data_IF_895833497043
#
_entry.id   IF_895833497043
#
_cell.length_a   1.000
_cell.length_b   1.000
_cell.length_c   1.000
_cell.angle_alpha   90.00
_cell.angle_beta   90.00
_cell.angle_gamma   90.00
#
_symmetry.space_group_name_H-M   'P 1'
#
loop_
_entity.id
_entity.type
_entity.pdbx_description
1 polymer ?
#
# COMPACT_ATOMS: atom_id res chain seq x y z
N UNK A 1 26.09 -9.05 -29.26
CA UNK A 1 25.22 -9.74 -27.87
C UNK A 1 25.06 -11.00 -28.62
N UNK A 2 25.03 -11.74 -27.04
CA UNK A 2 24.82 -13.44 -27.41
C UNK A 2 23.15 -13.36 -27.39
N UNK A 3 22.94 -14.59 -28.34
CA UNK A 3 22.01 -15.15 -28.41
C UNK A 3 21.48 -16.06 -26.86
N UNK A 4 19.92 -16.29 -27.00
CA UNK A 4 19.70 -17.46 -25.98
C UNK A 4 20.27 -18.46 -26.13
N UNK A 5 20.96 -19.43 -25.24
CA UNK A 5 21.25 -20.97 -24.89
C UNK A 5 22.61 -20.68 -24.40
N UNK A 6 23.09 -21.87 -24.39
CA UNK A 6 24.59 -22.14 -24.18
C UNK A 6 25.77 -21.55 -24.67
N UNK A 7 26.54 -20.28 -24.43
CA UNK A 7 28.24 -20.09 -24.40
C UNK A 7 29.27 -20.52 -24.14
N UNK A 8 29.75 -20.84 -25.26
CA UNK A 8 31.02 -21.17 -24.78
C UNK A 8 32.09 -19.91 -24.97
N UNK A 9 33.03 -18.98 -23.89
CA UNK A 9 33.67 -18.19 -23.79
C UNK A 9 34.91 -18.22 -23.87
N UNK A 10 35.76 -18.11 -24.89
CA UNK A 10 37.08 -18.73 -24.66
C UNK A 10 38.19 -17.03 -24.86
N UNK A 11 39.04 -16.73 -23.74
CA UNK A 11 40.10 -16.29 -23.78
C UNK A 11 40.88 -16.56 -24.09
N UNK A 12 41.83 -16.04 -25.58
CA UNK A 12 43.47 -16.00 -26.13
C UNK A 12 44.13 -15.28 -25.16
N UNK A 13 45.12 -15.74 -25.52
CA UNK A 13 46.29 -14.87 -24.55
C UNK A 13 47.54 -15.33 -25.41
N UNK A 14 48.58 -14.12 -26.17
CA UNK A 14 49.41 -14.55 -26.62
C UNK A 14 50.75 -13.41 -26.33
N UNK A 15 51.53 -14.00 -26.24
CA UNK A 15 53.12 -12.98 -25.45
C UNK A 15 53.86 -12.94 -26.61
N UNK A 16 54.47 -11.99 -26.20
CA UNK A 16 56.05 -10.98 -27.30
C UNK A 16 56.36 -12.40 -28.36
N UNK A 17 56.69 -13.56 -27.50
CA UNK A 17 57.37 -15.01 -28.27
C UNK A 17 56.70 -15.54 -28.81
N UNK A 18 55.35 -15.22 -29.47
CA UNK A 18 54.52 -16.01 -30.01
C UNK A 18 53.57 -17.24 -29.48
N UNK A 19 54.16 -17.31 -28.01
CA UNK A 19 53.74 -18.53 -27.01
C UNK A 19 51.76 -18.38 -26.63
N UNK A 20 50.73 -19.13 -26.59
CA UNK A 20 49.62 -19.03 -26.49
C UNK A 20 48.78 -19.93 -25.05
N UNK A 21 47.78 -19.19 -24.57
CA UNK A 21 47.13 -19.90 -23.90
C UNK A 21 45.85 -19.41 -24.28
N UNK A 22 45.12 -20.16 -23.24
CA UNK A 22 43.25 -20.27 -23.45
C UNK A 22 42.94 -20.80 -22.44
N UNK A 23 41.62 -19.76 -21.89
CA UNK A 23 40.55 -20.58 -20.99
C UNK A 23 39.36 -20.56 -21.17
N UNK A 24 38.43 -21.16 -21.50
CA UNK A 24 37.22 -21.41 -21.62
C UNK A 24 36.20 -21.07 -20.32
N UNK A 25 35.15 -20.58 -19.98
CA UNK A 25 33.82 -20.62 -19.47
C UNK A 25 32.59 -21.06 -20.19
N UNK A 26 31.67 -21.83 -19.71
CA UNK A 26 30.59 -22.01 -20.38
C UNK A 26 29.41 -20.84 -19.48
N UNK A 27 28.70 -20.61 -20.02
CA UNK A 27 27.54 -19.51 -19.11
C UNK A 27 26.32 -19.85 -20.53
N UNK A 28 25.03 -20.06 -19.75
CA UNK A 28 23.62 -19.73 -20.18
C UNK A 28 22.86 -18.36 -20.08
N UNK A 29 22.49 -18.27 -21.95
CA UNK A 29 21.87 -17.14 -21.42
C UNK A 29 20.62 -17.43 -21.89
N UNK A 30 19.57 -16.64 -21.04
CA UNK A 30 18.25 -16.92 -20.86
C UNK A 30 17.77 -16.04 -22.06
N UNK A 31 15.96 -16.19 -22.03
CA UNK A 31 15.13 -15.60 -22.43
C UNK A 31 15.36 -13.63 -21.86
N UNK A 32 15.16 -12.72 -23.01
CA UNK A 32 15.02 -11.53 -22.70
C UNK A 32 14.34 -11.18 -20.86
N UNK A 33 14.30 -10.33 -20.41
CA UNK A 33 14.02 -9.92 -18.83
C UNK A 33 12.58 -10.28 -19.08
N UNK A 34 11.30 -10.32 -18.81
CA UNK A 34 10.23 -9.80 -18.17
C UNK A 34 9.72 -9.10 -16.85
N UNK A 35 9.53 -7.33 -17.25
CA UNK A 35 8.94 -6.66 -15.59
C UNK A 35 8.11 -7.38 -14.92
N UNK A 36 8.04 -7.71 -13.90
CA UNK A 36 6.98 -7.87 -13.00
C UNK A 36 5.61 -7.67 -13.00
N UNK A 37 5.01 -8.65 -12.66
CA UNK A 37 3.47 -7.82 -12.36
C UNK A 37 3.16 -7.19 -10.84
N UNK A 38 2.13 -6.69 -10.71
CA UNK A 38 1.95 -6.46 -9.52
C UNK A 38 0.86 -6.01 -8.86
N UNK A 39 -0.42 -5.74 -7.80
CA UNK A 39 -1.14 -5.37 -7.59
C UNK A 39 -1.60 -4.79 -6.18
N UNK A 40 -2.30 -3.92 -5.74
CA UNK A 40 -3.24 -3.86 -4.44
C UNK A 40 -3.89 -4.44 -4.46
N UNK A 41 -4.37 -5.37 -3.22
CA UNK A 41 -5.48 -5.97 -3.11
C UNK A 41 -6.15 -5.08 -1.62
N UNK A 42 -5.49 -4.63 -0.61
CA UNK A 42 -6.16 -4.26 0.11
C UNK A 42 -4.83 -2.94 0.67
N UNK A 43 -5.51 -1.83 1.48
CA UNK A 43 -6.52 -1.44 1.10
C UNK A 43 -7.34 -1.40 -0.13
N UNK A 44 -8.60 -0.94 -0.18
CA UNK A 44 -9.19 -0.92 -1.57
C UNK A 44 -9.13 0.40 -2.38
N UNK A 45 -9.32 0.80 -3.41
CA UNK A 45 -9.42 2.27 -4.04
C UNK A 45 -10.44 3.02 -3.49
N UNK A 46 -10.14 3.86 -2.94
CA UNK A 46 -11.08 4.87 -2.40
C UNK A 46 -11.39 4.13 -0.82
N UNK A 47 -11.21 3.47 -0.18
CA UNK A 47 -11.11 3.04 1.29
C UNK A 47 -10.39 4.45 2.47
N UNK A 48 -11.05 5.00 3.54
CA UNK A 48 -10.85 5.37 4.30
C UNK A 48 -10.52 4.78 5.58
N UNK A 49 -9.59 5.28 7.03
CA UNK A 49 -9.38 5.10 8.23
C UNK A 49 -9.49 6.18 8.82
N UNK A 50 -9.27 5.91 10.25
CA UNK A 50 -8.69 7.10 11.25
C UNK A 50 -7.21 7.17 11.12
N UNK A 51 -7.26 8.34 12.00
CA UNK A 51 -6.03 8.88 12.09
C UNK A 51 -5.42 7.86 12.92
N UNK A 52 -4.43 7.22 13.09
CA UNK A 52 -3.43 6.71 13.93
C UNK A 52 -3.81 5.23 13.98
N UNK A 53 -4.57 4.54 13.48
CA UNK A 53 -5.12 3.35 13.09
C UNK A 53 -3.84 2.65 12.47
N UNK A 54 -4.29 1.46 12.53
CA UNK A 54 -2.80 0.61 11.83
C UNK A 54 -3.97 0.27 10.36
N UNK A 55 -3.07 0.72 9.59
CA UNK A 55 -3.76 0.16 8.10
C UNK A 55 -2.77 -1.36 7.51
N UNK A 56 -3.27 -2.03 7.03
CA UNK A 56 -2.85 -3.60 6.84
C UNK A 56 -2.47 -3.29 5.13
N UNK A 57 -1.67 -3.56 4.83
CA UNK A 57 -1.42 -3.01 3.26
C UNK A 57 -1.31 -4.67 2.70
N UNK A 58 -2.49 -5.39 1.86
CA UNK A 58 -1.57 -6.65 1.16
C UNK A 58 -1.59 -5.90 -0.66
N UNK A 59 -0.66 -6.97 -0.96
CA UNK A 59 -0.08 -6.58 -2.37
C UNK A 59 -0.09 -8.25 -2.89
N UNK A 60 -0.51 -8.44 -4.60
CA UNK A 60 0.75 -9.46 -5.08
C UNK A 60 1.32 -9.45 -6.34
N UNK A 61 2.75 -9.90 -5.98
CA UNK A 61 3.01 -9.92 -7.12
C UNK A 61 3.55 -11.30 -8.00
N UNK A 62 4.07 -11.19 -8.97
CA UNK A 62 4.60 -12.11 -9.84
C UNK A 62 5.71 -11.92 -11.10
N UNK A 63 6.84 -12.86 -11.11
CA UNK A 63 7.62 -12.73 -12.71
C UNK A 63 7.47 -13.99 -13.69
N UNK A 64 7.79 -14.00 -14.36
CA UNK A 64 8.18 -15.30 -15.11
C UNK A 64 9.22 -15.49 -15.20
N UNK A 65 10.28 -14.61 -14.79
CA UNK A 65 11.42 -15.10 -14.81
C UNK A 65 12.76 -15.39 -13.43
N UNK A 66 11.79 -15.03 -12.80
CA UNK A 66 12.21 -15.00 -11.22
C UNK A 66 11.29 -15.59 -10.16
N UNK A 67 11.52 -16.22 -8.72
CA UNK A 67 11.03 -16.59 -7.85
C UNK A 67 10.64 -15.03 -7.18
N UNK A 68 9.62 -14.74 -6.52
CA UNK A 68 8.97 -13.83 -5.88
C UNK A 68 10.14 -13.01 -4.86
N UNK A 69 10.63 -14.36 -4.08
CA UNK A 69 11.79 -13.68 -2.92
C UNK A 69 12.79 -13.14 -3.91
N UNK A 70 13.19 -12.80 -4.92
CA UNK A 70 13.97 -11.96 -5.97
C UNK A 70 13.77 -10.62 -6.06
N UNK A 71 12.11 -10.11 -5.70
CA UNK A 71 11.93 -9.09 -6.38
C UNK A 71 11.58 -7.93 -4.86
N UNK A 72 11.98 -6.96 -5.62
CA UNK A 72 12.00 -5.77 -4.23
C UNK A 72 10.75 -4.82 -4.68
N UNK A 73 10.16 -4.68 -2.67
CA UNK A 73 9.00 -4.16 -2.91
C UNK A 73 8.99 -3.05 -2.04
N UNK A 74 8.69 -1.93 -2.43
CA UNK A 74 8.29 -0.22 -1.91
C UNK A 74 6.48 -0.31 -1.55
N UNK A 75 6.51 0.91 -0.40
CA UNK A 75 5.42 1.05 -0.21
C UNK A 75 5.68 2.79 -0.20
N UNK A 76 4.66 3.69 -1.09
CA UNK A 76 4.93 5.07 -0.59
C UNK A 76 3.32 5.67 -0.66
N UNK A 77 3.90 6.74 -0.50
CA UNK A 77 2.67 8.26 -0.08
C UNK A 77 3.11 9.29 -0.92
N UNK A 78 1.98 10.10 -1.39
CA UNK A 78 2.61 11.13 -2.33
C UNK A 78 2.34 12.50 -1.11
N UNK A 79 1.68 12.02 0.11
CA UNK A 79 2.09 13.39 1.23
C UNK A 79 3.13 12.99 1.72
N UNK A 80 3.55 11.53 2.29
CA UNK A 80 4.27 11.11 3.16
C UNK A 80 5.38 10.48 3.22
N UNK A 81 5.77 10.53 2.08
CA UNK A 81 6.65 9.82 1.10
C UNK A 81 6.43 8.57 0.96
N UNK A 82 8.44 7.82 1.42
CA UNK A 82 8.40 6.34 1.65
C UNK A 82 7.81 5.90 3.07
N UNK A 83 7.04 5.16 2.68
CA UNK A 83 6.35 3.95 4.52
C UNK A 83 6.97 3.00 4.68
N UNK A 84 7.42 2.33 3.82
CA UNK A 84 8.45 1.18 3.93
C UNK A 84 8.90 0.17 2.79
N UNK A 85 9.25 -0.81 2.94
CA UNK A 85 9.26 -2.29 2.27
C UNK A 85 9.03 -3.46 2.74
N UNK A 86 9.10 -4.77 2.16
CA UNK A 86 8.49 -6.03 2.39
C UNK A 86 9.25 -6.67 1.81
N UNK A 87 8.84 -7.88 2.00
CA UNK A 87 9.45 -8.90 0.78
C UNK A 87 8.50 -9.94 0.52
N UNK A 88 8.41 -10.20 -0.35
CA UNK A 88 7.22 -10.83 -0.63
C UNK A 88 6.79 -12.63 -0.41
N UNK A 89 5.84 -12.96 -0.17
CA UNK A 89 6.10 -14.36 0.23
C UNK A 89 6.02 -15.51 -1.22
N UNK A 90 6.33 -16.76 -0.67
CA UNK A 90 6.74 -17.74 -1.96
C UNK A 90 5.35 -18.12 -2.63
N UNK A 91 4.55 -17.68 -2.45
CA UNK A 91 3.31 -17.69 -3.33
C UNK A 91 3.12 -16.34 -3.77
N UNK A 92 3.90 -14.90 -3.88
CA UNK A 92 3.86 -13.60 -4.23
C UNK A 92 2.96 -12.56 -3.64
N UNK A 93 2.35 -13.24 -2.28
CA UNK A 93 1.85 -12.52 -1.71
C UNK A 93 2.93 -11.31 -0.47
N UNK A 94 2.42 -9.96 -0.56
CA UNK A 94 3.15 -8.70 -0.12
C UNK A 94 2.38 -8.62 1.33
N UNK A 95 2.76 -8.55 2.41
CA UNK A 95 2.46 -7.66 3.64
C UNK A 95 2.74 -6.69 3.99
N UNK A 96 2.54 -5.64 4.63
CA UNK A 96 2.54 -4.43 5.44
C UNK A 96 1.76 -3.78 6.26
N UNK A 97 2.45 -3.43 6.99
CA UNK A 97 1.44 -2.68 7.90
C UNK A 97 2.06 -1.40 8.40
N UNK A 98 1.13 -0.45 8.20
CA UNK A 98 1.85 1.01 8.46
C UNK A 98 0.60 1.75 9.74
N UNK A 99 1.12 3.17 10.65
CA UNK A 99 0.08 3.42 11.46
C UNK A 99 -0.03 5.54 11.41
N UNK A 100 1.34 5.53 11.03
CA UNK A 100 1.32 6.78 11.14
C UNK A 100 1.02 7.89 9.66
N UNK A 101 0.15 7.38 8.71
CA UNK A 101 -0.41 8.31 7.92
C UNK A 101 -1.11 9.68 8.40
N UNK A 102 -0.43 10.80 7.61
CA UNK A 102 -1.13 12.24 8.42
C UNK A 102 -2.71 11.99 7.45
N UNK A 103 -3.48 13.65 8.37
CA UNK A 103 -4.67 13.48 7.77
C UNK A 103 -4.75 14.33 6.16
N UNK A 104 -5.03 13.33 5.44
CA UNK A 104 -5.41 13.76 4.21
C UNK A 104 -5.55 12.63 3.23
N UNK A 105 -6.37 12.76 2.27
CA UNK A 105 -6.31 11.59 0.88
C UNK A 105 -4.95 11.53 0.53
N UNK A 106 -4.99 10.49 0.16
CA UNK A 106 -3.00 9.81 -0.03
C UNK A 106 -3.03 9.11 -1.10
N UNK A 107 -2.46 9.41 -2.34
CA UNK A 107 -2.33 7.94 -3.40
C UNK A 107 -1.20 7.30 -2.69
N UNK A 108 -1.59 6.04 -2.44
CA UNK A 108 -0.78 5.24 -2.44
C UNK A 108 -0.29 4.76 -3.55
N UNK A 109 1.19 4.17 -3.16
CA UNK A 109 1.79 3.13 -4.15
C UNK A 109 2.40 2.09 -4.11
N UNK A 110 2.18 1.24 -4.19
CA UNK A 110 3.10 0.00 -4.34
C UNK A 110 4.09 0.25 -5.51
N UNK A 111 5.31 -0.59 -5.32
CA UNK A 111 6.23 -0.99 -6.39
C UNK A 111 7.19 -1.60 -5.97
N UNK A 112 7.09 -2.55 -7.51
CA UNK A 112 7.59 -3.91 -7.45
C UNK A 112 8.99 -3.83 -8.61
N UNK A 113 10.18 -4.05 -7.94
CA UNK A 113 11.48 -4.13 -9.42
C UNK A 113 11.78 -5.60 -9.27
N UNK A 114 12.28 -5.88 -9.78
CA UNK A 114 13.10 -7.46 -10.14
C UNK A 114 14.75 -6.92 -10.32
N UNK A 115 14.94 -8.27 -10.93
CA UNK A 115 17.00 -8.52 -10.11
C UNK A 115 17.34 -7.36 -11.32
N UNK A 116 17.03 -7.29 -12.23
CA UNK A 116 17.57 -5.78 -13.45
C UNK A 116 16.91 -4.92 -13.73
N UNK A 117 16.09 -4.35 -12.62
CA UNK A 117 15.88 -3.20 -12.41
C UNK A 117 14.56 -2.72 -13.13
N UNK A 118 13.56 -3.63 -13.76
CA UNK A 118 12.53 -3.29 -14.60
C UNK A 118 11.36 -3.33 -13.14
N UNK A 119 10.35 -2.59 -13.69
CA UNK A 119 9.53 -2.33 -12.43
C UNK A 119 7.79 -2.19 -12.63
N UNK A 120 7.35 -3.01 -11.64
CA UNK A 120 5.79 -2.99 -12.12
C UNK A 120 5.07 -1.75 -10.92
N UNK A 121 4.39 -1.13 -10.79
CA UNK A 121 3.84 -0.35 -9.74
C UNK A 121 2.27 -0.70 -10.30
N UNK A 122 1.67 -0.10 -8.74
CA UNK A 122 0.18 0.16 -8.92
C UNK A 122 -0.01 1.12 -7.61
N UNK A 123 -1.08 1.81 -7.82
CA UNK A 123 -2.20 2.89 -7.24
C UNK A 123 -3.28 2.84 -6.74
N UNK A 124 -4.16 3.32 -5.49
CA UNK A 124 -5.04 3.54 -4.81
C UNK A 124 -5.03 4.86 -4.16
N UNK A 125 -6.35 5.21 -3.98
CA UNK A 125 -6.53 6.76 -2.76
C UNK A 125 -7.11 5.48 -1.55
N UNK A 126 -6.35 6.39 -0.72
CA UNK A 126 -6.70 6.47 0.63
C UNK A 126 -6.94 7.34 1.55
N UNK A 127 -7.82 7.68 2.55
CA UNK A 127 -8.16 8.77 3.16
C UNK A 127 -8.22 8.75 4.76
N UNK A 128 -7.32 9.33 5.25
CA UNK A 128 -7.27 9.18 6.59
C UNK A 128 -7.70 10.65 6.95
N UNK A 129 -8.48 10.42 7.86
CA UNK A 129 -9.59 11.45 8.56
C UNK A 129 -9.60 11.14 10.31
N UNK A 130 -9.75 12.33 10.68
CA UNK A 130 -10.30 12.86 12.19
C UNK A 130 -11.68 12.16 12.26
N UNK A 131 -12.15 11.90 13.93
CA UNK A 131 -13.80 11.21 14.04
C UNK A 131 -14.58 12.84 14.14
N UNK A 132 -15.42 12.82 13.51
CA UNK A 132 -16.31 14.10 14.46
C UNK A 132 -16.63 14.40 15.50
N UNK A 133 -16.76 15.48 15.66
CA UNK A 133 -16.71 16.56 16.66
C UNK A 133 -18.59 16.33 17.03
N UNK A 134 -18.96 16.25 18.38
CA UNK A 134 -20.61 16.68 18.64
C UNK A 134 -20.77 17.00 19.49
N UNK A 135 -21.84 18.09 20.03
CA UNK A 135 -22.16 18.55 21.11
C UNK A 135 -23.43 18.76 21.07
N UNK A 136 -24.01 17.64 22.13
CA UNK A 136 -25.59 18.35 22.93
C UNK A 136 -25.92 19.48 23.31
N UNK A 137 -26.93 20.41 22.18
CA UNK A 137 -27.42 21.14 22.54
C UNK A 137 -28.40 21.70 23.18
N UNK A 138 -29.19 20.65 23.15
CA UNK A 138 -30.49 20.57 24.10
C UNK A 138 -31.48 19.08 24.11
N UNK A 139 -32.32 18.88 25.27
CA UNK A 139 -31.32 19.35 27.01
C UNK A 139 -30.15 19.29 27.52
N UNK A 140 -29.97 20.22 27.90
CA UNK A 140 -28.63 20.31 28.85
C UNK A 140 -28.80 19.29 29.93
N UNK A 141 -27.25 18.96 30.00
CA UNK A 141 -27.16 17.67 30.93
C UNK A 141 -27.67 18.15 32.38
N UNK A 142 -28.51 17.28 33.30
CA UNK A 142 -29.13 17.70 34.18
C UNK A 142 -30.94 18.37 33.93
N UNK A 143 -31.18 18.69 32.84
CA UNK A 143 -32.82 18.59 32.60
C UNK A 143 -33.37 18.03 33.10
N UNK A 144 -34.82 18.55 33.98
CA UNK A 144 -35.79 18.09 34.27
C UNK A 144 -36.83 17.77 33.60
N UNK A 145 -37.29 17.22 33.12
CA UNK A 145 -38.54 17.46 32.25
C UNK A 145 -39.73 16.64 32.52
N UNK A 146 -41.54 17.17 32.41
CA UNK A 146 -42.30 16.36 32.83
C UNK A 146 -42.36 15.37 31.63
N UNK A 147 -42.90 14.26 32.39
CA UNK A 147 -43.79 12.92 31.72
C UNK A 147 -45.02 13.39 30.99
N UNK A 148 -44.68 12.88 29.17
CA UNK A 148 -45.62 13.11 28.09
C UNK A 148 -45.69 14.36 27.64
N UNK A 149 -44.48 15.27 27.78
CA UNK A 149 -44.05 16.33 27.05
C UNK A 149 -43.50 15.82 25.97
N UNK A 150 -43.40 16.71 24.58
CA UNK A 150 -42.65 16.88 23.27
C UNK A 150 -41.13 16.90 24.31
N UNK A 151 -40.39 16.34 23.62
CA UNK A 151 -38.58 16.75 23.91
C UNK A 151 -38.25 16.68 22.81
N UNK A 152 -37.73 18.06 22.30
CA UNK A 152 -36.93 18.20 21.23
C UNK A 152 -35.27 17.89 22.06
N UNK A 153 -34.45 16.89 20.67
CA UNK A 153 -33.11 17.11 20.85
C UNK A 153 -32.35 17.88 19.77
N UNK A 154 -31.12 18.40 20.13
CA UNK A 154 -30.66 19.54 19.26
C UNK A 154 -29.24 18.92 19.51
N UNK A 155 -28.17 18.82 18.38
CA UNK A 155 -26.98 18.38 18.57
C UNK A 155 -26.53 19.47 17.23
N UNK A 156 -25.04 19.79 17.64
CA UNK A 156 -24.30 20.31 16.83
C UNK A 156 -23.49 19.12 16.18
N UNK A 157 -22.68 19.33 15.18
CA UNK A 157 -22.04 18.04 14.49
C UNK A 157 -20.80 18.40 13.26
N UNK A 158 -19.76 18.21 13.63
CA UNK A 158 -18.71 18.64 12.08
C UNK A 158 -17.89 18.07 12.46
N UNK A 159 -17.47 17.77 11.00
CA UNK A 159 -15.79 17.14 10.96
C UNK A 159 -15.35 17.78 9.76
N UNK A 160 -14.34 17.65 10.05
CA UNK A 160 -12.69 17.97 8.92
C UNK A 160 -13.15 17.90 7.42
N UNK A 161 -13.56 16.68 7.45
CA UNK A 161 -13.23 15.92 5.81
C UNK A 161 -14.78 15.89 5.37
N UNK A 162 -15.67 15.85 6.09
CA UNK A 162 -17.51 15.74 5.61
C UNK A 162 -17.90 16.32 5.65
N UNK A 163 -19.09 17.17 4.84
CA UNK A 163 -20.10 18.12 5.53
C UNK A 163 -21.10 17.81 6.50
N UNK A 164 -21.74 18.17 7.40
CA UNK A 164 -22.75 17.83 8.01
C UNK A 164 -23.67 16.70 8.22
N UNK A 165 -23.85 17.17 6.57
CA UNK A 165 -25.14 16.21 6.04
C UNK A 165 -24.65 14.20 5.71
N UNK A 166 -23.68 14.41 5.36
CA UNK A 166 -22.63 13.21 5.65
C UNK A 166 -22.36 12.47 6.48
N UNK A 167 -22.57 12.96 7.42
CA UNK A 167 -22.43 12.45 8.87
C UNK A 167 -23.81 11.95 9.60
N UNK A 168 -23.59 10.33 10.05
CA UNK A 168 -24.57 9.84 10.19
C UNK A 168 -24.76 9.82 11.82
N UNK A 169 -26.22 10.58 12.22
CA UNK A 169 -26.47 10.44 13.59
C UNK A 169 -27.56 9.47 14.21
N UNK A 170 -27.60 9.16 15.43
CA UNK A 170 -28.09 8.29 15.85
C UNK A 170 -28.40 8.90 17.27
N UNK A 171 -29.96 8.83 17.86
CA UNK A 171 -29.99 9.28 19.63
C UNK A 171 -30.69 8.23 20.02
N UNK A 172 -30.35 7.50 21.10
CA UNK A 172 -29.68 6.69 21.46
C UNK A 172 -30.37 6.50 23.48
N UNK A 173 -31.64 6.03 23.74
CA UNK A 173 -32.03 6.08 25.12
C UNK A 173 -31.87 4.46 25.62
N UNK A 174 -30.85 4.98 26.79
CA UNK A 174 -30.97 3.80 27.80
C UNK A 174 -30.59 1.84 26.51
N UNK A 175 -29.62 2.68 25.99
CA UNK A 175 -29.18 1.62 24.65
C UNK A 175 -30.16 0.75 23.61
N UNK A 176 -30.97 2.38 23.43
CA UNK A 176 -32.56 1.91 22.37
C UNK A 176 -32.27 3.50 21.25
N UNK A 177 -32.41 2.64 20.15
CA UNK A 177 -32.61 3.97 19.37
C UNK A 177 -33.94 4.71 19.41
N UNK A 178 -33.70 6.20 19.23
CA UNK A 178 -35.17 6.76 19.68
C UNK A 178 -35.98 7.97 18.63
#
# INVERSE_FOLDING_TARGET
YLTEGEHAIELHVEDSTGKTDRETVIIDVGPPNSAPLCEIVTPLDGAAGAEGSLITFIGMTSDVDVTPSWLTVGWSSDKDGELGSSTPDSDGTIGFAYSNMTVDTHTLTLTVTDEVGAICTDSIFYTVGTPPSIAIDSPLDGTVLNAGEPISFNATVSDAQDQPDAVALDWVANGSSI
#
